data_IF_200540718267
#
_entry.id   IF_200540718267
#
_cell.length_a   1.000
_cell.length_b   1.000
_cell.length_c   1.000
_cell.angle_alpha   90.00
_cell.angle_beta   90.00
_cell.angle_gamma   90.00
#
_symmetry.space_group_name_H-M   'P 1'
#
loop_
_entity.id
_entity.type
_entity.pdbx_description
1 polymer ?
#
# COMPACT_ATOMS: atom_id res chain seq x y z
N UNK A 1 23.34 -2.66 10.58
CA UNK A 1 22.59 -3.73 9.29
C UNK A 1 21.23 -4.19 9.37
N UNK A 2 20.43 -3.78 8.40
CA UNK A 2 19.17 -4.03 8.25
C UNK A 2 18.62 -3.92 6.93
N UNK A 3 19.14 -4.08 5.84
CA UNK A 3 17.76 -3.37 4.94
C UNK A 3 17.03 -4.61 4.33
N UNK A 4 15.40 -4.33 4.70
CA UNK A 4 14.24 -5.01 4.11
C UNK A 4 14.13 -5.21 2.94
N UNK A 5 14.70 -5.96 2.21
CA UNK A 5 14.68 -6.00 1.12
C UNK A 5 13.90 -5.82 -0.18
N UNK A 6 14.72 -4.39 -1.19
CA UNK A 6 14.49 -3.70 -2.32
C UNK A 6 15.33 -5.22 -3.22
N UNK A 7 15.01 -6.19 -2.91
CA UNK A 7 15.84 -7.56 -3.77
C UNK A 7 15.50 -7.76 -4.64
N UNK A 8 15.90 -7.23 -5.82
CA UNK A 8 15.55 -7.77 -7.37
C UNK A 8 14.46 -6.73 -7.95
N UNK A 9 14.57 -5.83 -7.82
CA UNK A 9 14.29 -4.81 -9.29
C UNK A 9 15.57 -4.37 -9.73
N UNK A 10 15.24 -4.95 -11.46
CA UNK A 10 16.49 -4.14 -12.15
C UNK A 10 16.78 -2.52 -12.43
N UNK A 11 17.99 -2.53 -12.91
CA UNK A 11 17.69 -1.34 -12.94
C UNK A 11 16.69 -0.51 -13.83
N UNK A 12 15.77 -1.29 -14.98
CA UNK A 12 14.94 -0.90 -15.83
C UNK A 12 13.70 -0.69 -14.61
N UNK A 13 13.60 -1.63 -14.02
CA UNK A 13 12.11 -1.69 -13.00
C UNK A 13 12.28 -0.49 -11.84
N UNK A 14 13.20 -0.05 -11.69
CA UNK A 14 13.29 0.81 -10.67
C UNK A 14 13.12 2.10 -11.42
N UNK A 15 13.73 2.47 -13.05
CA UNK A 15 12.78 3.52 -13.31
C UNK A 15 11.91 3.92 -13.49
N UNK A 16 10.74 2.50 -13.89
CA UNK A 16 9.32 2.56 -14.34
C UNK A 16 8.65 2.95 -12.50
N UNK A 17 9.38 2.66 -11.82
CA UNK A 17 9.19 2.33 -10.27
C UNK A 17 8.88 4.08 -9.77
N UNK A 18 9.89 4.46 -10.05
CA UNK A 18 10.51 5.94 -10.05
C UNK A 18 9.49 7.02 -11.15
N UNK A 19 9.10 6.68 -11.91
CA UNK A 19 8.67 7.64 -13.08
C UNK A 19 6.88 7.34 -12.74
N UNK A 20 6.27 6.12 -12.55
CA UNK A 20 5.21 6.25 -11.69
C UNK A 20 4.34 6.47 -10.63
N UNK A 21 5.94 6.85 -9.59
CA UNK A 21 5.90 7.30 -8.48
C UNK A 21 5.84 8.94 -8.94
N UNK A 22 6.14 9.56 -9.65
CA UNK A 22 6.16 11.38 -9.93
C UNK A 22 5.28 11.40 -10.56
N UNK A 23 4.41 10.57 -11.24
CA UNK A 23 2.74 10.93 -12.08
C UNK A 23 2.21 10.68 -10.90
N UNK A 24 2.20 9.85 -9.78
CA UNK A 24 1.28 10.00 -8.51
C UNK A 24 1.34 11.37 -7.71
N UNK A 25 2.83 11.69 -7.15
CA UNK A 25 2.73 12.88 -6.52
C UNK A 25 2.20 14.12 -7.18
N UNK A 26 1.82 13.75 -8.35
CA UNK A 26 1.60 15.41 -8.97
C UNK A 26 -0.07 15.24 -9.30
N UNK A 27 -0.68 14.21 -8.73
CA UNK A 27 -2.22 13.99 -8.85
C UNK A 27 -2.43 15.28 -7.50
N UNK A 28 -3.64 16.03 -8.01
CA UNK A 28 -4.58 16.49 -6.45
C UNK A 28 -5.00 15.10 -5.73
N UNK A 29 -4.98 14.56 -4.81
CA UNK A 29 -5.28 14.13 -3.77
C UNK A 29 -6.62 14.88 -2.70
N UNK A 30 -7.45 14.37 -2.73
CA UNK A 30 -7.66 14.92 -1.41
C UNK A 30 -6.62 14.79 -0.07
N UNK A 31 -6.89 15.31 0.93
CA UNK A 31 -6.45 14.98 1.81
C UNK A 31 -6.09 13.52 2.74
N UNK A 32 -5.78 12.69 2.11
CA UNK A 32 -6.09 11.24 1.85
C UNK A 32 -4.32 10.23 2.32
N UNK A 33 -4.31 9.10 3.20
CA UNK A 33 -2.82 8.52 2.68
C UNK A 33 -3.17 7.63 1.65
N UNK A 34 -2.35 7.18 0.53
CA UNK A 34 -2.28 6.25 -0.24
C UNK A 34 -1.69 5.40 -0.45
N UNK A 35 -1.97 3.85 -0.13
CA UNK A 35 -0.93 2.98 -0.24
C UNK A 35 -1.17 2.18 -1.44
N UNK A 36 -0.28 2.14 -2.40
CA UNK A 36 0.14 1.78 -3.48
C UNK A 36 0.66 0.20 -3.49
N UNK A 37 0.05 -0.81 -4.24
CA UNK A 37 0.65 -2.01 -3.75
C UNK A 37 0.42 -2.66 -5.44
N UNK A 38 1.77 -3.55 -5.39
CA UNK A 38 1.93 -4.05 -6.15
C UNK A 38 2.83 -5.45 -5.94
N UNK A 39 1.93 -6.64 -6.42
CA UNK A 39 2.06 -7.93 -6.15
C UNK A 39 2.58 -8.69 -7.55
N UNK A 40 3.14 -9.79 -7.45
CA UNK A 40 3.59 -10.71 -8.32
C UNK A 40 4.00 -11.66 -8.15
N UNK A 41 4.63 -12.66 -8.73
CA UNK A 41 4.73 -14.21 -8.83
C UNK A 41 5.19 -14.72 -9.87
N UNK A 42 6.43 -15.87 -9.89
CA UNK A 42 6.80 -16.28 -11.42
C UNK A 42 6.32 -17.62 -11.83
N UNK A 43 4.92 -17.88 -10.89
CA UNK A 43 4.35 -19.07 -11.44
C UNK A 43 3.33 -18.79 -12.41
N UNK A 44 2.99 -18.85 -13.40
CA UNK A 44 2.36 -17.93 -14.19
C UNK A 44 0.69 -18.49 -14.13
N UNK A 45 0.56 -19.47 -13.50
CA UNK A 45 -1.04 -19.99 -12.89
C UNK A 45 -1.67 -18.84 -11.32
N UNK A 46 -1.04 -18.78 -10.53
CA UNK A 46 -0.98 -17.76 -9.59
C UNK A 46 -1.21 -16.24 -10.04
N UNK A 47 -0.05 -16.03 -10.61
CA UNK A 47 -0.86 -14.61 -11.08
C UNK A 47 -1.76 -14.08 -11.59
N UNK A 48 -2.15 -15.27 -12.20
CA UNK A 48 -3.61 -14.64 -13.00
C UNK A 48 -4.48 -15.05 -11.97
N UNK A 49 -4.08 -16.05 -10.85
CA UNK A 49 -5.60 -16.37 -9.84
C UNK A 49 -5.23 -14.95 -8.76
N UNK A 50 -4.16 -14.40 -8.74
CA UNK A 50 -3.75 -13.24 -7.60
C UNK A 50 -4.81 -12.34 -8.21
N UNK A 51 -4.58 -11.95 -9.85
CA UNK A 51 -5.19 -10.75 -10.39
C UNK A 51 -6.62 -10.91 -10.02
N UNK A 52 -6.95 -12.06 -10.32
CA UNK A 52 -8.56 -12.67 -10.52
C UNK A 52 -9.19 -12.09 -9.21
N UNK A 53 -8.33 -12.86 -7.93
CA UNK A 53 -8.57 -12.20 -6.79
C UNK A 53 -9.23 -11.22 -6.10
N UNK A 54 -7.88 -10.15 -6.19
CA UNK A 54 -7.65 -9.10 -6.31
C UNK A 54 -9.25 -7.84 -6.92
N UNK A 55 -9.14 -8.34 -8.37
CA UNK A 55 -10.46 -7.49 -9.08
C UNK A 55 -11.58 -7.76 -8.65
N UNK A 56 -11.82 -9.62 -8.10
CA UNK A 56 -13.19 -9.98 -8.02
C UNK A 56 -13.84 -10.02 -6.63
N UNK A 57 -12.96 -9.90 -6.04
CA UNK A 57 -13.44 -9.85 -4.31
C UNK A 57 -13.61 -9.00 -3.96
N UNK A 58 -13.22 -7.59 -4.18
CA UNK A 58 -13.11 -6.20 -3.93
C UNK A 58 -13.43 -5.42 -4.98
N UNK A 59 -14.89 -5.58 -5.23
CA UNK A 59 -15.30 -4.22 -6.12
C UNK A 59 -15.01 -2.61 -5.75
N UNK A 60 -14.65 -2.47 -6.79
CA UNK A 60 -13.83 -0.61 -6.96
C UNK A 60 -15.09 0.09 -5.97
N UNK A 61 -14.05 0.91 -4.58
CA UNK A 61 -14.80 1.74 -3.53
C UNK A 61 -14.98 1.29 -2.95
N UNK A 62 -15.14 -0.51 -2.59
CA UNK A 62 -15.29 -1.41 -1.17
C UNK A 62 -14.09 -0.87 -0.76
N UNK A 63 -14.67 -1.57 0.76
CA UNK A 63 -13.33 -1.24 1.95
C UNK A 63 -13.24 -2.96 2.16
N UNK A 64 -11.84 -3.47 1.80
CA UNK A 64 -11.70 -4.47 2.26
C UNK A 64 -11.76 -4.91 3.75
N UNK A 65 -12.12 -5.76 4.42
CA UNK A 65 -12.85 -6.11 5.83
C UNK A 65 -11.33 -6.05 6.28
N UNK A 66 -10.37 -6.47 6.30
CA UNK A 66 -9.13 -6.99 6.71
C UNK A 66 -8.01 -6.15 6.59
N UNK A 67 -7.90 -4.85 6.03
CA UNK A 67 -7.51 -3.96 5.46
C UNK A 67 -7.07 -3.16 6.93
N UNK A 68 -5.77 -2.75 7.56
CA UNK A 68 -6.19 -1.48 8.22
C UNK A 68 -4.45 -0.79 8.02
N UNK A 69 -4.31 0.74 8.55
CA UNK A 69 -3.53 1.52 8.22
C UNK A 69 -3.20 1.30 10.41
N UNK A 70 -2.00 1.21 10.67
CA UNK A 70 -1.89 1.39 12.59
C UNK A 70 -0.93 2.65 12.09
N UNK A 71 -0.90 3.53 13.57
CA UNK A 71 0.99 4.25 13.53
C UNK A 71 1.01 3.56 14.72
N UNK A 72 2.69 3.97 15.01
CA UNK A 72 3.35 3.57 16.63
C UNK A 72 2.69 3.96 17.49
N UNK A 73 1.35 5.04 17.66
CA UNK A 73 0.87 5.55 18.75
C UNK A 73 -0.46 4.48 19.05
N UNK A 74 -0.41 3.72 18.26
CA UNK A 74 -1.58 2.41 18.37
C UNK A 74 -2.82 2.79 17.66
N UNK A 75 -3.12 3.92 17.25
CA UNK A 75 -4.51 4.05 16.22
C UNK A 75 -4.13 3.16 15.18
N UNK A 76 -5.46 2.52 14.65
CA UNK A 76 -6.07 1.24 13.95
C UNK A 76 -6.91 2.45 13.22
N UNK A 77 -7.25 2.29 11.63
CA UNK A 77 -7.86 2.67 10.91
C UNK A 77 -8.06 1.74 9.66
N UNK A 78 -9.75 2.18 9.28
CA UNK A 78 -9.77 1.19 7.69
C UNK A 78 -9.37 1.75 6.86
N UNK A 79 -9.44 1.71 5.40
CA UNK A 79 -9.09 2.41 4.27
C UNK A 79 -10.62 3.08 4.03
N UNK A 80 -10.98 3.78 3.24
CA UNK A 80 -12.01 4.58 2.53
C UNK A 80 -12.46 4.16 1.81
N UNK A 81 -11.74 3.17 1.00
CA UNK A 81 -11.96 2.67 -0.51
C UNK A 81 -10.40 1.77 -0.90
N UNK A 82 -11.09 0.84 -1.81
CA UNK A 82 -10.17 0.11 -2.44
C UNK A 82 -10.53 0.50 -3.62
N UNK A 83 -8.71 0.64 -4.55
CA UNK A 83 -9.15 1.00 -6.24
C UNK A 83 -8.18 0.02 -6.84
N UNK A 84 -8.90 -0.81 -7.80
CA UNK A 84 -8.58 -2.21 -8.52
C UNK A 84 -7.77 -1.34 -9.75
N UNK A 85 -6.31 -1.93 -9.96
CA UNK A 85 -6.16 -1.98 -11.50
C UNK A 85 -6.86 -1.74 -12.45
N UNK A 86 -6.86 -0.69 -13.36
CA UNK A 86 -7.72 -0.86 -14.73
C UNK A 86 -6.52 -1.74 -15.94
N UNK A 87 -7.48 -2.57 -16.51
CA UNK A 87 -6.77 -3.36 -17.57
C UNK A 87 -6.04 -4.47 -17.05
N UNK A 88 -6.50 -5.24 -16.07
CA UNK A 88 -5.04 -6.12 -15.71
C UNK A 88 -3.93 -6.10 -15.04
N UNK A 89 -4.04 -4.26 -14.52
CA UNK A 89 -2.64 -4.88 -14.01
C UNK A 89 -2.69 -5.79 -12.40
N UNK A 90 -1.62 -5.81 -12.30
CA UNK A 90 -1.02 -6.48 -11.13
C UNK A 90 -0.57 -5.79 -9.75
N UNK A 91 -1.85 -4.97 -9.38
CA UNK A 91 -1.85 -3.37 -8.59
C UNK A 91 -3.12 -3.36 -8.02
N UNK A 92 -2.78 -2.59 -6.70
CA UNK A 92 -4.18 -2.08 -6.29
C UNK A 92 -3.49 -0.71 -6.00
N UNK A 93 -4.77 0.09 -5.40
CA UNK A 93 -4.67 0.95 -4.20
C UNK A 93 -5.61 1.00 -3.05
N UNK A 94 -5.09 1.02 -1.32
CA UNK A 94 -5.70 1.46 -0.56
C UNK A 94 -5.74 2.99 -0.17
N UNK A 95 -7.00 3.62 0.10
CA UNK A 95 -7.03 4.75 0.55
C UNK A 95 -7.73 5.20 1.56
N UNK A 96 -6.40 5.67 2.61
CA UNK A 96 -6.66 5.75 4.05
C UNK A 96 -6.91 7.10 4.34
N UNK A 97 -8.03 7.64 5.11
CA UNK A 97 -8.35 8.93 5.66
C UNK A 97 -6.86 9.55 6.40
N UNK A 98 -6.72 10.98 6.06
CA UNK A 98 -5.13 11.75 6.47
C UNK A 98 -5.76 11.94 7.73
N UNK A 99 -6.83 11.80 8.62
CA UNK A 99 -7.68 12.36 9.93
C UNK A 99 -8.65 11.66 10.30
N UNK A 100 -8.34 11.30 11.66
CA UNK A 100 -9.50 10.12 12.54
C UNK A 100 -10.50 10.79 13.21
N UNK A 101 -11.49 11.27 13.52
CA UNK A 101 -12.03 11.73 14.69
C UNK A 101 -12.01 13.38 14.46
N UNK A 102 -11.29 14.18 13.35
CA UNK A 102 -10.77 14.89 13.27
C UNK A 102 -9.54 15.30 13.40
N UNK A 103 -8.94 14.42 13.86
CA UNK A 103 -7.26 14.17 14.64
C UNK A 103 -6.17 14.19 13.48
N UNK A 104 -5.29 14.50 12.88
CA UNK A 104 -4.19 13.63 12.20
C UNK A 104 -4.16 12.40 12.62
N UNK A 105 -3.74 11.69 11.66
CA UNK A 105 -3.48 10.94 11.93
C UNK A 105 -0.96 10.27 11.85
N UNK A 106 -0.81 11.23 11.21
CA UNK A 106 0.44 11.68 11.40
C UNK A 106 0.20 12.80 12.24
N UNK A 107 1.00 12.52 13.52
CA UNK A 107 1.46 13.64 14.37
C UNK A 107 2.85 13.37 14.64
N UNK A 108 3.49 14.71 15.02
CA UNK A 108 5.19 14.51 15.51
C UNK A 108 5.15 13.55 16.50
N UNK A 109 4.52 13.09 16.64
CA UNK A 109 4.72 11.64 18.12
C UNK A 109 4.68 10.75 17.49
N UNK A 110 4.25 10.29 15.98
CA UNK A 110 4.38 9.10 15.17
C UNK A 110 5.49 8.64 14.73
N UNK A 111 5.63 7.97 14.84
CA UNK A 111 7.34 7.63 14.45
C UNK A 111 7.22 5.92 13.38
N UNK A 112 6.17 5.48 13.17
CA UNK A 112 5.92 4.67 11.88
C UNK A 112 4.00 4.48 11.61
N UNK A 113 4.07 4.21 10.95
CA UNK A 113 2.79 3.71 10.30
C UNK A 113 3.29 2.88 9.44
N UNK A 114 2.44 1.40 9.57
CA UNK A 114 1.89 0.38 9.35
C UNK A 114 0.96 -0.04 8.28
N UNK A 115 0.80 -0.86 7.64
CA UNK A 115 -0.35 -1.28 6.46
C UNK A 115 -0.52 -2.75 6.66
N UNK A 116 -1.62 -3.07 6.76
CA UNK A 116 -1.34 -4.49 6.90
C UNK A 116 -3.03 -5.26 5.99
N UNK A 117 -3.12 -6.02 5.32
CA UNK A 117 -3.69 -6.92 4.73
C UNK A 117 -3.67 -8.24 4.84
N UNK A 118 -4.41 -9.11 4.67
CA UNK A 118 -4.89 -10.82 3.88
C UNK A 118 -4.34 -10.68 2.50
N UNK A 119 -3.09 -11.53 2.48
CA UNK A 119 -2.66 -12.04 1.25
C UNK A 119 -3.94 -13.20 0.61
N UNK A 120 -4.18 -13.39 -0.32
CA UNK A 120 -5.08 -14.69 -0.67
C UNK A 120 -4.50 -16.33 -0.41
N UNK A 121 -5.35 -16.71 -0.09
CA UNK A 121 -5.01 -18.14 -0.24
C UNK A 121 -4.51 -18.83 -1.69
N UNK A 122 -3.49 -18.59 -2.43
CA UNK A 122 -2.90 -18.89 -3.71
C UNK A 122 -1.41 -19.12 -3.70
N UNK A 123 -1.01 -19.92 -4.53
CA UNK A 123 0.23 -20.57 -4.64
C UNK A 123 0.58 -21.48 -3.35
N UNK A 124 1.71 -21.26 -3.10
CA UNK A 124 2.71 -21.98 -2.06
C UNK A 124 2.14 -21.25 -0.37
N UNK A 125 2.57 -20.36 -0.82
CA UNK A 125 2.55 -19.23 0.62
C UNK A 125 1.36 -19.16 1.40
N UNK A 126 -0.28 -19.87 0.71
CA UNK A 126 -1.18 -19.95 1.33
C UNK A 126 -1.57 -18.63 1.77
N UNK A 127 -3.23 -18.47 2.92
CA UNK A 127 -3.62 -17.64 3.02
C UNK A 127 -2.66 -16.89 4.52
N UNK A 128 -2.14 -15.56 4.22
CA UNK A 128 -0.88 -14.55 5.35
C UNK A 128 -1.52 -13.77 5.40
N UNK A 129 -1.41 -13.06 6.57
CA UNK A 129 -1.31 -11.77 7.19
C UNK A 129 -0.09 -10.83 6.36
N UNK A 130 -0.50 -9.69 5.73
CA UNK A 130 0.78 -8.97 5.13
C UNK A 130 0.99 -7.74 5.86
N UNK A 131 2.02 -7.80 6.45
CA UNK A 131 2.04 -6.49 7.21
C UNK A 131 3.31 -5.57 6.84
N UNK A 132 3.53 -4.22 6.83
CA UNK A 132 4.93 -3.79 6.69
C UNK A 132 4.98 -2.23 7.38
N UNK A 133 5.53 -1.82 7.67
CA UNK A 133 6.75 -0.62 8.41
C UNK A 133 7.17 0.17 7.69
N UNK A 134 6.42 1.47 7.70
CA UNK A 134 6.94 2.61 7.14
C UNK A 134 7.17 3.77 8.01
N UNK A 135 8.75 4.09 8.31
CA UNK A 135 9.54 5.45 9.30
C UNK A 135 8.86 6.54 8.50
N UNK A 136 8.16 7.06 9.25
CA UNK A 136 7.78 8.50 9.10
C UNK A 136 9.20 9.27 8.68
N UNK A 137 10.44 9.35 9.60
CA UNK A 137 11.39 10.23 8.94
C UNK A 137 11.92 9.81 7.71
N UNK A 138 11.72 8.56 7.04
CA UNK A 138 12.19 8.64 5.41
C UNK A 138 10.81 8.82 4.67
N UNK A 139 9.52 9.14 4.64
CA UNK A 139 8.60 9.88 4.17
C UNK A 139 8.77 11.39 4.00
N UNK A 140 9.91 11.95 3.38
CA UNK A 140 10.09 13.20 3.22
C UNK A 140 10.00 13.56 2.03
N UNK A 141 9.30 15.19 1.88
CA UNK A 141 8.72 15.35 0.67
C UNK A 141 9.88 16.86 0.23
N UNK A 142 10.70 16.72 -0.71
CA UNK A 142 11.53 18.01 -0.45
C UNK A 142 12.62 18.52 0.71
N UNK A 143 12.67 16.86 0.93
CA UNK A 143 13.17 17.21 2.76
C UNK A 143 12.61 17.27 3.85
N UNK A 144 11.12 17.26 3.79
CA UNK A 144 10.52 17.81 4.69
C UNK A 144 9.50 16.48 5.25
N UNK A 145 9.40 16.12 6.04
CA UNK A 145 8.15 15.44 6.57
C UNK A 145 6.81 16.54 6.62
N UNK A 146 5.72 16.51 5.84
CA UNK A 146 4.76 16.52 6.04
C UNK A 146 3.88 16.11 6.86
N UNK A 147 3.57 17.20 8.09
CA UNK A 147 2.46 16.30 9.03
C UNK A 147 0.95 16.84 8.52
#
# INVERSE_FOLDING_TARGET
MGVAKLKKMSAGEKKNFDASTETFLLRKYDDVIVVHVLYGTNIQNDERELMRFWQSNYPEGTVPMEAYLTTSTGKRVSPLKYVAAKGGGLEFELIFPRRLNGESLITPDVKTIGVEFQHPNIGPEGAARVYQDFKIEKMTVNGAVLY
#
